data_IF_099005224926
#
_entry.id   IF_099005224926
#
_cell.length_a   1.000
_cell.length_b   1.000
_cell.length_c   1.000
_cell.angle_alpha   90.00
_cell.angle_beta   90.00
_cell.angle_gamma   90.00
#
_symmetry.space_group_name_H-M   'P 1'
#
loop_
_entity.id
_entity.type
_entity.pdbx_description
1 polymer ?
#
# COMPACT_ATOMS: atom_id res chain seq x y z
N UNK A 1 -0.44 10.05 -3.24
CA UNK A 1 0.80 11.14 -2.27
C UNK A 1 0.32 12.27 -2.51
N UNK A 2 0.23 13.40 -1.73
CA UNK A 2 -0.07 14.77 -1.64
C UNK A 2 0.97 15.40 -1.96
N UNK A 3 1.32 16.86 -1.75
CA UNK A 3 2.26 17.29 -2.00
C UNK A 3 3.47 16.97 -1.73
N UNK A 4 3.91 16.49 -1.15
CA UNK A 4 5.19 15.45 -1.43
C UNK A 4 4.95 13.85 -1.15
N UNK A 5 5.80 13.04 -1.65
CA UNK A 5 5.91 11.59 -1.38
C UNK A 5 5.28 11.25 -0.29
N UNK A 6 6.17 11.84 1.26
CA UNK A 6 5.31 11.67 2.48
C UNK A 6 3.76 11.33 2.99
N UNK A 7 3.39 12.55 1.87
CA UNK A 7 2.32 12.14 2.57
C UNK A 7 1.21 11.31 2.04
N UNK A 8 0.47 10.63 1.96
CA UNK A 8 -0.09 9.33 2.17
C UNK A 8 -0.16 7.94 2.56
N UNK A 9 0.13 7.25 1.83
CA UNK A 9 0.27 5.67 2.18
C UNK A 9 1.70 5.31 2.59
N UNK A 10 1.62 4.65 3.89
CA UNK A 10 2.89 3.94 4.72
C UNK A 10 3.90 3.26 3.42
N UNK A 11 5.45 3.53 3.69
CA UNK A 11 5.82 2.89 2.36
C UNK A 11 6.85 2.00 3.04
N UNK A 12 7.59 1.33 2.16
CA UNK A 12 9.37 1.03 2.67
C UNK A 12 9.62 1.40 4.10
N UNK A 13 10.33 2.77 3.81
CA UNK A 13 10.33 4.02 4.61
C UNK A 13 10.18 4.76 4.76
N UNK A 14 8.84 5.09 4.30
CA UNK A 14 8.15 6.51 4.12
C UNK A 14 7.31 6.36 5.23
N UNK A 15 7.30 7.54 5.84
CA UNK A 15 6.18 7.06 7.37
C UNK A 15 4.90 7.46 7.06
N UNK A 16 4.30 8.36 5.58
CA UNK A 16 3.20 8.48 5.25
C UNK A 16 2.41 8.88 6.10
N UNK A 17 1.13 9.87 5.99
CA UNK A 17 -0.04 11.02 6.42
C UNK A 17 0.01 10.47 8.07
N UNK A 18 0.33 11.05 8.95
CA UNK A 18 0.81 11.07 10.27
C UNK A 18 0.31 12.34 10.69
N UNK A 19 -0.10 12.46 12.25
CA UNK A 19 -0.36 13.67 13.19
C UNK A 19 0.93 14.43 13.17
N UNK A 20 0.90 16.06 12.84
CA UNK A 20 2.19 17.29 12.35
C UNK A 20 2.42 16.86 13.84
N UNK A 21 1.47 17.48 14.78
CA UNK A 21 1.87 17.55 16.44
C UNK A 21 2.74 16.16 17.03
N UNK A 22 2.77 15.11 16.35
CA UNK A 22 3.57 13.59 16.88
C UNK A 22 4.73 14.24 16.29
N UNK A 23 5.11 14.65 15.53
CA UNK A 23 5.83 14.77 14.55
C UNK A 23 7.21 15.46 15.19
N UNK A 24 6.28 16.65 15.40
CA UNK A 24 7.04 18.43 15.75
C UNK A 24 7.30 17.82 17.60
N UNK A 25 6.35 17.24 18.28
CA UNK A 25 7.19 17.04 19.50
C UNK A 25 8.14 15.68 19.79
N UNK A 26 8.68 14.72 18.65
CA UNK A 26 9.39 14.15 18.63
C UNK A 26 10.75 14.67 18.64
N UNK A 27 10.96 15.44 17.50
CA UNK A 27 11.54 16.59 16.77
C UNK A 27 12.35 17.60 17.74
N UNK A 28 11.32 17.95 18.89
CA UNK A 28 11.40 18.74 19.82
C UNK A 28 12.02 17.95 20.97
N UNK A 29 12.02 17.28 21.41
CA UNK A 29 12.06 16.08 22.58
C UNK A 29 13.52 15.24 22.19
N UNK A 30 13.94 15.25 20.82
CA UNK A 30 15.22 14.51 20.30
C UNK A 30 16.17 15.95 19.81
N UNK A 31 15.52 16.71 20.05
CA UNK A 31 16.59 17.90 19.56
C UNK A 31 16.70 18.05 18.09
N UNK A 32 16.13 17.90 17.12
CA UNK A 32 16.31 17.09 16.36
C UNK A 32 16.22 19.14 15.09
N UNK A 33 16.87 19.37 13.87
CA UNK A 33 16.75 20.19 13.09
C UNK A 33 15.36 19.69 12.08
N UNK A 34 14.48 20.31 11.70
CA UNK A 34 13.82 20.22 10.72
C UNK A 34 14.56 18.91 9.35
N UNK A 35 15.70 19.27 9.09
CA UNK A 35 16.24 18.41 8.14
C UNK A 35 16.05 16.94 8.78
N UNK A 36 16.99 16.37 9.69
CA UNK A 36 16.89 15.41 10.46
C UNK A 36 15.37 15.15 10.57
N UNK A 37 14.20 15.57 10.85
CA UNK A 37 13.47 15.45 10.90
C UNK A 37 12.87 14.61 9.65
N UNK A 38 13.07 15.54 8.48
CA UNK A 38 12.34 15.06 7.51
C UNK A 38 12.67 14.02 6.54
N UNK A 39 14.41 13.60 6.78
CA UNK A 39 15.07 12.76 7.21
C UNK A 39 14.86 11.09 7.37
N UNK A 40 14.46 11.55 8.45
CA UNK A 40 13.59 10.30 9.75
C UNK A 40 12.83 9.90 9.06
N UNK A 41 11.36 10.91 8.52
CA UNK A 41 10.49 10.42 8.15
C UNK A 41 10.39 9.75 6.86
N UNK A 42 10.95 10.24 5.49
CA UNK A 42 11.49 9.63 4.45
C UNK A 42 12.37 8.79 4.48
N UNK A 43 13.35 8.59 5.27
CA UNK A 43 14.17 7.10 4.63
C UNK A 43 14.42 6.29 6.24
N UNK A 44 13.80 6.64 7.03
CA UNK A 44 13.98 6.24 8.51
C UNK A 44 12.84 5.46 8.90
N UNK A 45 11.69 5.59 8.70
CA UNK A 45 10.27 5.20 8.87
C UNK A 45 9.61 4.28 8.10
N UNK A 46 8.36 4.14 7.86
CA UNK A 46 7.64 3.11 7.06
C UNK A 46 7.98 2.08 7.82
N UNK A 47 7.75 0.85 7.05
CA UNK A 47 7.39 -0.95 7.34
C UNK A 47 8.78 -0.91 7.72
N UNK A 48 10.23 -0.47 7.36
CA UNK A 48 11.79 -0.62 7.86
C UNK A 48 11.82 0.25 9.72
N UNK A 49 10.97 1.63 9.20
CA UNK A 49 11.11 2.18 11.05
C UNK A 49 10.41 1.25 11.95
N UNK A 50 9.19 0.65 11.53
CA UNK A 50 8.45 0.11 12.11
C UNK A 50 9.35 -1.35 12.77
N UNK A 51 9.60 -2.13 11.99
CA UNK A 51 10.00 -3.70 12.08
C UNK A 51 11.52 -3.55 13.01
N UNK A 52 12.37 -2.92 12.32
CA UNK A 52 13.77 -2.79 12.01
C UNK A 52 14.45 -3.93 11.25
N UNK A 53 13.31 -4.13 10.47
CA UNK A 53 14.15 -5.71 9.67
C UNK A 53 14.50 -5.15 8.17
N UNK A 54 13.22 -4.59 7.36
CA UNK A 54 13.88 -4.59 6.24
C UNK A 54 12.28 -3.17 5.53
N UNK A 55 12.60 -2.60 4.22
CA UNK A 55 11.99 -1.61 3.86
C UNK A 55 11.67 -2.69 2.47
N UNK A 56 11.83 -4.11 2.03
CA UNK A 56 11.08 -4.78 1.08
C UNK A 56 9.49 -5.71 2.12
N UNK A 57 8.53 -5.91 1.15
CA UNK A 57 7.35 -6.42 1.95
C UNK A 57 7.56 -7.89 2.24
N UNK A 58 8.39 -8.54 0.96
CA UNK A 58 9.09 -9.89 1.29
C UNK A 58 9.59 -10.45 2.42
N UNK A 59 10.33 -9.68 3.10
CA UNK A 59 11.26 -9.89 4.21
C UNK A 59 10.36 -9.82 5.49
N UNK A 60 9.27 -9.14 5.30
CA UNK A 60 8.40 -8.42 6.30
C UNK A 60 7.48 -9.77 6.39
N UNK A 61 7.06 -10.43 5.30
CA UNK A 61 6.07 -11.69 5.03
C UNK A 61 6.76 -12.99 5.76
N UNK A 62 7.96 -12.76 5.20
CA UNK A 62 8.67 -13.90 6.03
C UNK A 62 8.85 -13.93 7.58
N UNK A 63 8.89 -12.51 8.43
CA UNK A 63 8.97 -12.67 9.60
C UNK A 63 7.82 -12.45 9.95
N UNK A 64 6.90 -12.31 9.61
CA UNK A 64 5.22 -11.95 9.68
C UNK A 64 4.59 -13.49 10.62
N UNK A 65 5.46 -14.63 8.77
CA UNK A 65 5.22 -16.07 9.30
C UNK A 65 5.87 -17.01 10.34
N UNK A 66 6.70 -16.58 10.96
CA UNK A 66 7.27 -16.92 11.68
C UNK A 66 6.89 -16.08 13.37
N UNK A 67 5.96 -15.09 13.36
CA UNK A 67 5.35 -14.96 14.44
C UNK A 67 5.80 -13.25 14.54
N UNK A 68 6.53 -12.44 14.54
CA UNK A 68 7.42 -11.43 14.60
C UNK A 68 6.15 -10.34 14.90
N UNK A 69 6.18 -10.15 16.15
CA UNK A 69 5.31 -8.72 16.80
C UNK A 69 5.19 -7.83 15.90
N UNK A 70 6.36 -7.56 15.46
CA UNK A 70 6.90 -5.83 14.74
C UNK A 70 6.41 -5.91 13.74
N UNK A 71 6.33 -7.34 12.55
CA UNK A 71 6.08 -7.43 11.84
C UNK A 71 4.83 -7.56 11.58
N UNK A 72 4.07 -8.47 12.05
CA UNK A 72 2.43 -8.39 12.22
C UNK A 72 2.07 -6.72 12.14
N UNK A 73 2.04 -5.89 13.38
CA UNK A 73 1.81 -4.48 13.11
C UNK A 73 2.27 -3.91 12.01
N UNK A 74 3.40 -4.18 11.35
CA UNK A 74 3.53 -3.10 10.07
C UNK A 74 2.70 -3.67 8.85
N UNK A 75 2.27 -5.27 8.92
CA UNK A 75 1.77 -5.51 7.70
C UNK A 75 -0.13 -5.14 8.27
N UNK A 76 -0.26 -5.23 9.10
CA UNK A 76 -1.84 -4.78 9.55
C UNK A 76 -1.52 -3.61 9.31
N UNK A 77 -1.35 -2.86 10.27
CA UNK A 77 -0.89 -1.07 9.75
C UNK A 77 -0.63 -0.40 8.07
N UNK A 78 -0.42 -1.41 7.66
CA UNK A 78 0.31 -1.16 5.84
C UNK A 78 -1.38 -1.12 5.74
N UNK A 79 -1.84 -2.31 5.91
CA UNK A 79 -2.91 -2.84 4.83
C UNK A 79 -4.25 -1.92 5.22
N UNK A 80 -4.24 -1.83 6.77
CA UNK A 80 -5.17 -0.78 7.39
C UNK A 80 -5.25 0.42 6.82
N UNK A 81 -3.70 1.20 6.18
CA UNK A 81 -3.70 2.31 5.73
C UNK A 81 -4.62 2.39 4.12
N UNK A 82 -3.91 1.36 3.54
CA UNK A 82 -4.87 1.63 1.93
C UNK A 82 -6.22 1.34 2.13
N UNK A 83 -6.88 0.07 3.26
CA UNK A 83 -8.13 0.37 3.17
C UNK A 83 -8.83 1.92 3.37
N UNK A 84 -8.58 2.65 4.64
CA UNK A 84 -8.66 4.05 4.37
C UNK A 84 -8.95 4.92 3.14
N UNK A 85 -7.55 4.49 2.51
CA UNK A 85 -7.98 5.62 1.22
C UNK A 85 -8.68 4.93 0.50
N UNK A 86 -9.04 3.46 0.08
CA UNK A 86 -9.78 2.74 -0.75
C UNK A 86 -11.49 3.39 -0.21
N UNK A 87 -11.68 3.53 1.39
CA UNK A 87 -13.24 4.18 1.69
C UNK A 87 -12.85 5.84 1.29
N UNK A 88 -12.02 6.49 1.41
CA UNK A 88 -12.30 7.79 1.85
C UNK A 88 -12.25 8.33 -0.28
N UNK A 89 -11.84 7.78 -0.89
CA UNK A 89 -12.04 7.96 -2.26
C UNK A 89 -13.15 7.47 -2.71
N UNK A 90 -13.96 6.31 -2.15
CA UNK A 90 -15.29 6.21 -2.37
C UNK A 90 -16.16 6.91 -2.01
N UNK A 91 -16.13 7.23 -0.72
CA UNK A 91 -16.89 8.73 -0.43
C UNK A 91 -17.12 10.21 -0.97
N UNK A 92 -15.44 10.05 -1.58
CA UNK A 92 -15.68 11.03 -2.61
C UNK A 92 -16.52 11.24 -3.76
N UNK A 93 -16.05 9.99 -4.49
CA UNK A 93 -16.79 9.46 -5.60
C UNK A 93 -18.29 9.42 -5.68
N UNK A 94 -18.66 8.93 -4.73
CA UNK A 94 -20.29 8.85 -4.41
C UNK A 94 -20.59 7.30 -4.90
N UNK A 95 -19.51 6.98 -4.78
CA UNK A 95 -19.57 5.22 -4.64
C UNK A 95 -18.05 4.72 -5.30
N UNK A 96 -18.05 3.46 -5.61
CA UNK A 96 -16.81 2.81 -6.53
C UNK A 96 -17.60 1.44 -7.52
N UNK A 97 -17.54 0.96 -8.51
CA UNK A 97 -17.43 0.23 -9.58
C UNK A 97 -16.31 -0.98 -9.30
N UNK A 98 -15.25 -0.67 -9.21
CA UNK A 98 -13.78 -1.58 -9.05
C UNK A 98 -12.80 -0.50 -8.43
N UNK A 99 -12.63 -1.92 -7.36
CA UNK A 99 -10.99 -1.50 -6.87
C UNK A 99 -9.80 -2.42 -7.47
N UNK A 100 -8.81 -1.44 -7.80
CA UNK A 100 -7.52 -2.17 -9.04
C UNK A 100 -6.36 -2.23 -7.96
N UNK A 101 -5.84 -3.54 -7.74
CA UNK A 101 -4.70 -3.47 -7.33
C UNK A 101 -3.59 -3.53 -8.24
N UNK A 102 -2.34 -2.48 -8.18
CA UNK A 102 -1.18 -3.01 -9.19
C UNK A 102 0.12 -2.43 -8.41
N UNK A 103 1.33 -2.32 -9.33
CA UNK A 103 1.99 -2.23 -8.82
C UNK A 103 2.93 -3.83 -7.88
N UNK A 104 4.12 -3.35 -7.58
CA UNK A 104 4.75 -4.39 -6.33
C UNK A 104 3.80 -5.09 -5.50
N UNK A 105 3.32 -4.11 -4.70
CA UNK A 105 2.86 -4.67 -3.62
C UNK A 105 1.40 -5.25 -4.04
N UNK A 106 0.37 -4.56 -4.64
CA UNK A 106 -1.08 -4.74 -4.93
C UNK A 106 -0.87 -5.83 -5.94
N UNK A 107 0.14 -6.31 -7.07
CA UNK A 107 0.23 -7.24 -7.91
C UNK A 107 0.67 -8.53 -7.25
N UNK A 108 1.70 -8.17 -5.96
CA UNK A 108 2.38 -9.57 -5.49
C UNK A 108 2.36 -10.01 -4.08
N UNK A 109 1.34 -9.18 -3.42
CA UNK A 109 1.04 -9.11 -1.93
C UNK A 109 -0.29 -9.86 -1.97
N UNK A 110 -0.97 -11.18 -2.02
CA UNK A 110 -2.36 -11.42 -1.88
C UNK A 110 -2.84 -11.34 -0.46
N UNK A 111 -1.85 -11.29 0.64
CA UNK A 111 -2.31 -11.07 2.44
C UNK A 111 -2.46 -9.49 2.61
N UNK A 112 -1.72 -8.54 1.61
CA UNK A 112 -2.22 -7.16 2.08
C UNK A 112 -3.66 -6.75 0.80
N UNK A 113 -3.73 -7.93 -0.21
CA UNK A 113 -5.02 -7.43 -0.93
C UNK A 113 -6.60 -7.96 0.12
N UNK A 114 -5.90 -9.05 0.54
CA UNK A 114 -7.10 -9.99 1.62
C UNK A 114 -7.44 -9.16 3.09
N UNK A 115 -6.11 -7.97 3.42
CA UNK A 115 -6.85 -7.44 4.37
C UNK A 115 -7.56 -6.37 4.22
N UNK A 116 -7.24 -5.57 3.09
CA UNK A 116 -7.83 -4.46 2.25
C UNK A 116 -9.28 -5.11 2.50
N UNK A 117 -9.32 -6.04 1.72
CA UNK A 117 -10.88 -6.21 1.33
C UNK A 117 -11.41 -6.99 2.27
N UNK A 118 -11.46 -7.94 3.22
CA UNK A 118 -12.17 -8.11 4.60
C UNK A 118 -13.23 -7.00 5.16
N UNK A 119 -14.43 -7.50 5.33
CA UNK A 119 -15.36 -6.20 5.93
C UNK A 119 -15.55 -5.30 5.11
N UNK A 120 -15.04 -5.43 3.54
CA UNK A 120 -16.18 -4.26 2.38
C UNK A 120 -17.29 -4.91 1.66
N UNK A 121 -17.71 -5.95 2.70
CA UNK A 121 -19.19 -6.26 1.33
C UNK A 121 -20.27 -5.07 1.92
N UNK A 122 -20.12 -4.28 2.80
CA UNK A 122 -20.80 -2.70 3.12
C UNK A 122 -20.81 -1.67 2.19
N UNK A 123 -19.68 -2.13 1.07
CA UNK A 123 -19.12 -1.25 -0.06
C UNK A 123 -19.61 -2.14 -1.42
N UNK A 124 -20.14 -3.50 -1.08
CA UNK A 124 -20.59 -4.49 -2.11
C UNK A 124 -19.39 -4.91 -2.73
N UNK A 125 -18.24 -5.46 -2.19
CA UNK A 125 -17.50 -5.76 -2.91
C UNK A 125 -17.31 -7.50 -1.94
N UNK A 126 -17.94 -8.36 -2.49
CA UNK A 126 -17.16 -9.82 -2.29
C UNK A 126 -16.11 -10.11 -2.11
N UNK A 127 -14.98 -10.44 -1.37
CA UNK A 127 -13.77 -10.90 -1.34
C UNK A 127 -13.78 -12.16 -1.88
N UNK A 128 -13.09 -12.92 -3.13
CA UNK A 128 -12.48 -14.15 -2.87
C UNK A 128 -11.29 -14.45 -2.89
N UNK A 129 -11.09 -15.66 -1.28
CA UNK A 129 -9.60 -15.68 -1.20
C UNK A 129 -9.17 -16.48 -1.94
N UNK A 130 -9.36 -17.59 -2.58
CA UNK A 130 -8.85 -18.61 -3.81
C UNK A 130 -8.85 -17.89 -5.14
N UNK A 131 -9.69 -17.13 -5.47
CA UNK A 131 -9.42 -16.31 -6.61
C UNK A 131 -8.14 -15.37 -6.53
N UNK A 132 -7.96 -14.98 -4.81
CA UNK A 132 -6.89 -13.64 -4.75
C UNK A 132 -5.25 -14.29 -4.73
N UNK A 133 -5.42 -15.58 -5.13
CA UNK A 133 -3.83 -16.31 -5.28
C UNK A 133 -4.18 -16.64 -6.53
N UNK A 134 -4.29 -15.92 -7.62
CA UNK A 134 -4.35 -16.19 -9.33
C UNK A 134 -2.40 -16.18 -9.21
N UNK A 135 -2.47 -16.46 -10.56
CA UNK A 135 -1.33 -16.17 -11.37
C UNK A 135 -0.34 -15.46 -11.35
N UNK A 136 0.59 -15.04 -10.85
CA UNK A 136 1.23 -13.51 -11.07
C UNK A 136 1.88 -13.78 -12.60
N UNK A 137 1.91 -12.28 -12.64
CA UNK A 137 2.19 -11.61 -14.17
C UNK A 137 1.13 -11.91 -14.87
N UNK A 138 -0.45 -11.84 -14.74
CA UNK A 138 -1.39 -12.03 -15.35
C UNK A 138 -2.72 -10.82 -14.49
N UNK A 139 -3.60 -10.08 -15.31
CA UNK A 139 -4.56 -9.96 -14.99
C UNK A 139 -5.92 -10.85 -14.33
N UNK A 140 -6.10 -10.69 -13.11
CA UNK A 140 -7.44 -10.98 -12.78
C UNK A 140 -8.34 -10.98 -11.60
N UNK A 141 -9.45 -11.10 -11.79
CA UNK A 141 -10.43 -10.55 -10.69
C UNK A 141 -10.79 -11.70 -9.59
N UNK A 142 -10.26 -10.97 -8.25
CA UNK A 142 -10.64 -11.48 -6.92
C UNK A 142 -11.79 -11.35 -6.23
N UNK A 143 -12.65 -10.50 -6.69
CA UNK A 143 -13.79 -11.03 -6.23
C UNK A 143 -14.82 -11.69 -6.65
N UNK A 144 -15.71 -12.42 -5.88
CA UNK A 144 -16.98 -13.36 -6.26
C UNK A 144 -17.68 -13.21 -7.15
N UNK A 145 -18.04 -14.36 -8.02
CA UNK A 145 -19.00 -13.98 -9.08
C UNK A 145 -20.52 -13.25 -8.26
N UNK A 146 -20.90 -12.23 -9.12
CA UNK A 146 -22.28 -11.43 -8.39
C UNK A 146 -21.93 -10.35 -7.15
N UNK A 147 -20.60 -10.38 -7.13
CA UNK A 147 -20.29 -8.60 -6.45
C UNK A 147 -20.80 -7.63 -7.28
N UNK A 148 -21.42 -6.60 -6.52
CA UNK A 148 -21.85 -5.40 -6.80
C UNK A 148 -20.80 -4.77 -7.27
N UNK A 149 -19.29 -4.68 -6.34
CA UNK A 149 -18.55 -3.50 -6.94
C UNK A 149 -17.22 -4.62 -6.72
N UNK A 150 -16.15 -4.50 -7.59
CA UNK A 150 -15.35 -5.76 -8.69
C UNK A 150 -14.34 -5.31 -7.70
N UNK A 151 -13.56 -5.91 -7.89
CA UNK A 151 -11.72 -5.79 -7.18
C UNK A 151 -10.93 -7.06 -8.06
N UNK A 152 -10.22 -6.12 -8.42
CA UNK A 152 -9.01 -7.28 -9.69
C UNK A 152 -7.75 -6.90 -9.60
N UNK A 153 -6.53 -7.52 -9.90
CA UNK A 153 -5.60 -6.96 -9.70
C UNK A 153 -5.21 -7.27 -11.49
N UNK A 154 -4.37 -5.82 -11.69
CA UNK A 154 -4.05 -5.75 -12.62
C UNK A 154 -2.28 -5.00 -13.29
N UNK A 155 -1.51 -5.76 -13.93
CA UNK A 155 -0.15 -5.85 -13.91
C UNK A 155 0.06 -4.60 -14.74
N UNK A 156 1.52 -3.76 -13.93
CA UNK A 156 1.37 -2.78 -14.30
C UNK A 156 2.88 -2.95 -15.57
N UNK A 157 3.14 -2.21 -16.89
CA UNK A 157 4.32 -2.36 -17.45
C UNK A 157 4.79 -0.77 -17.78
N UNK A 158 5.51 -0.50 -16.79
CA UNK A 158 6.22 0.87 -17.42
C UNK A 158 7.56 1.04 -18.03
N UNK A 159 7.69 -0.32 -18.36
CA UNK A 159 8.74 -0.27 -19.17
C UNK A 159 8.33 -0.31 -20.78
N UNK A 160 7.38 -0.42 -21.24
CA UNK A 160 6.57 -0.80 -21.79
C UNK A 160 6.53 0.87 -22.80
N UNK A 161 5.74 1.57 -21.35
CA UNK A 161 5.22 3.10 -21.82
C UNK A 161 6.67 3.57 -21.60
N UNK A 162 7.76 3.67 -21.38
CA UNK A 162 9.02 3.98 -21.74
C UNK A 162 9.87 4.03 -22.78
N UNK A 163 9.33 2.82 -23.47
CA UNK A 163 10.06 2.57 -24.61
C UNK A 163 9.36 2.87 -25.64
N UNK A 164 7.68 3.50 -25.45
CA UNK A 164 6.88 3.69 -26.08
C UNK A 164 7.07 5.17 -26.40
N UNK A 165 7.24 5.91 -25.38
CA UNK A 165 7.73 7.34 -25.28
C UNK A 165 9.57 7.64 -25.45
N UNK A 166 9.94 6.74 -25.50
CA UNK A 166 11.45 7.03 -26.46
C UNK A 166 11.20 6.67 -27.72
N UNK A 167 10.44 5.90 -27.83
CA UNK A 167 10.31 5.97 -30.01
C UNK A 167 9.85 7.13 -30.25
N UNK A 168 9.03 8.02 -29.84
CA UNK A 168 7.94 8.45 -30.44
C UNK A 168 9.64 9.75 -30.53
N UNK A 169 10.26 10.06 -29.44
CA UNK A 169 10.79 11.09 -29.13
C UNK A 169 12.39 11.00 -30.30
N UNK A 170 12.67 9.92 -30.48
CA UNK A 170 13.91 9.43 -31.77
C UNK A 170 13.50 9.60 -32.61
N UNK A 171 11.94 9.43 -32.88
CA UNK A 171 11.62 9.25 -34.89
C UNK A 171 10.89 10.77 -34.83
#
# INVERSE_FOLDING_TARGET
MGFSPLDGLVMGTRAGSMDVSAATYIAQKEGMSLAELDNMLNKKSGVQGLTGISSDMRDIDAAYDQGNERAIIARDMYGNRIKKFVGEYAAEMGGVDLVIFTGGVGENSPEVREYVLQNMEFMGIEFDAVRNRGKRGTDYEISKEGSRVKAAVICTDEELVIAKDTYRLVK
#
